data_IF_726590066591
#
_entry.id   IF_726590066591
#
_cell.length_a   1.000
_cell.length_b   1.000
_cell.length_c   1.000
_cell.angle_alpha   90.00
_cell.angle_beta   90.00
_cell.angle_gamma   90.00
#
_symmetry.space_group_name_H-M   'P 1'
#
loop_
_entity.id
_entity.type
_entity.pdbx_description
1 polymer ?
#
# COMPACT_ATOMS: atom_id res chain seq x y z
N UNK A 1 -17.91 -43.64 29.31
CA UNK A 1 -17.69 -43.08 28.77
C UNK A 1 -17.09 -42.53 28.32
N UNK A 2 -16.82 -42.12 27.91
CA UNK A 2 -16.62 -41.27 27.04
C UNK A 2 -16.19 -40.34 26.32
N UNK A 3 -16.72 -40.05 25.75
CA UNK A 3 -16.62 -39.92 25.52
C UNK A 3 -16.00 -38.84 24.96
N UNK A 4 -16.13 -38.36 24.18
CA UNK A 4 -16.12 -38.06 23.74
C UNK A 4 -16.10 -37.33 22.89
N UNK A 5 -15.54 -36.92 22.55
CA UNK A 5 -15.89 -36.30 22.08
C UNK A 5 -15.32 -35.54 21.16
N UNK A 6 -15.37 -35.25 21.08
CA UNK A 6 -15.42 -35.02 19.85
C UNK A 6 -15.27 -33.66 19.58
N UNK A 7 -14.81 -32.93 19.68
CA UNK A 7 -14.54 -31.94 19.77
C UNK A 7 -13.90 -31.57 18.63
N UNK A 8 -13.14 -31.73 18.34
CA UNK A 8 -12.70 -31.35 17.21
C UNK A 8 -12.97 -30.84 15.73
N UNK A 9 -14.32 -30.84 15.90
CA UNK A 9 -15.27 -30.28 14.48
C UNK A 9 -14.62 -28.58 14.40
N UNK A 10 -14.51 -27.64 15.17
CA UNK A 10 -14.02 -26.28 15.30
C UNK A 10 -13.08 -26.00 14.04
N UNK A 11 -12.25 -27.00 13.66
CA UNK A 11 -10.92 -26.39 12.70
C UNK A 11 -11.35 -25.49 11.62
N UNK A 12 -12.22 -25.91 10.45
CA UNK A 12 -12.59 -25.89 9.23
C UNK A 12 -12.86 -24.64 8.75
N UNK A 13 -13.43 -24.15 9.77
CA UNK A 13 -14.30 -22.61 10.39
C UNK A 13 -13.08 -21.48 9.87
N UNK A 14 -12.17 -21.78 10.14
CA UNK A 14 -11.23 -20.64 9.78
C UNK A 14 -10.72 -20.57 8.71
N UNK A 15 -10.67 -21.54 7.75
CA UNK A 15 -10.39 -21.73 6.28
C UNK A 15 -11.14 -20.68 5.54
N UNK A 16 -12.49 -20.71 5.95
CA UNK A 16 -13.47 -20.19 4.93
C UNK A 16 -12.75 -18.62 4.97
N UNK A 17 -12.64 -18.35 5.74
CA UNK A 17 -12.13 -16.85 5.93
C UNK A 17 -11.12 -16.24 5.40
N UNK A 18 -10.08 -17.14 5.41
CA UNK A 18 -8.97 -16.65 4.45
C UNK A 18 -9.05 -16.49 3.02
N UNK A 19 -10.26 -17.61 2.59
CA UNK A 19 -10.58 -17.45 1.35
C UNK A 19 -11.56 -16.20 0.77
N UNK A 20 -11.93 -15.59 1.77
CA UNK A 20 -13.07 -14.40 1.79
C UNK A 20 -11.97 -13.12 1.39
N UNK A 21 -10.44 -12.89 2.07
CA UNK A 21 -9.99 -11.98 1.99
C UNK A 21 -9.25 -12.40 0.50
N UNK A 22 -9.08 -13.54 -0.23
CA UNK A 22 -8.44 -13.34 -1.30
C UNK A 22 -9.26 -12.69 -2.46
N UNK A 23 -10.02 -12.85 -2.34
CA UNK A 23 -11.12 -12.20 -3.65
C UNK A 23 -11.07 -10.72 -3.08
N UNK A 24 -10.13 -10.11 -2.46
CA UNK A 24 -10.21 -8.54 -2.38
C UNK A 24 -9.78 -8.02 -3.24
N UNK A 25 -9.39 -6.98 -4.06
CA UNK A 25 -8.88 -5.90 -5.04
C UNK A 25 -7.46 -6.08 -5.43
N UNK A 26 -7.12 -5.94 -6.46
CA UNK A 26 -5.31 -6.27 -6.48
C UNK A 26 -4.25 -5.92 -5.91
N UNK A 27 -3.24 -6.78 -5.33
CA UNK A 27 -2.72 -5.91 -4.62
C UNK A 27 -1.39 -5.92 -5.84
N UNK A 28 -0.29 -5.34 -4.98
CA UNK A 28 0.86 -4.78 -5.96
C UNK A 28 1.85 -5.73 -4.65
N UNK A 29 2.84 -6.51 -5.00
CA UNK A 29 3.06 -7.87 -3.90
C UNK A 29 4.42 -6.80 -3.57
N UNK A 30 4.93 -6.18 -4.76
CA UNK A 30 6.35 -5.36 -4.11
C UNK A 30 5.91 -4.46 -2.51
N UNK A 31 4.98 -4.11 -2.02
CA UNK A 31 4.65 -3.89 -1.10
C UNK A 31 5.03 -4.02 -0.04
N UNK A 32 5.07 -5.53 0.16
CA UNK A 32 5.09 -6.25 1.55
C UNK A 32 6.80 -6.32 1.37
N UNK A 33 7.63 -5.75 0.65
CA UNK A 33 8.86 -5.64 0.90
C UNK A 33 9.55 -4.45 1.49
N UNK A 34 8.24 -3.16 1.34
CA UNK A 34 8.46 -2.00 2.28
C UNK A 34 8.90 -2.23 3.60
N UNK A 35 9.36 -0.75 4.05
CA UNK A 35 9.60 -1.37 5.69
C UNK A 35 9.78 0.57 5.70
N UNK A 36 9.03 1.03 6.87
CA UNK A 36 9.26 2.25 6.87
C UNK A 36 11.04 2.46 7.66
N UNK A 37 11.15 3.47 7.20
CA UNK A 37 12.90 4.15 7.12
C UNK A 37 13.70 3.87 6.19
N UNK A 38 13.44 2.95 5.36
CA UNK A 38 14.80 2.76 4.29
C UNK A 38 14.57 3.86 3.27
N UNK A 39 15.75 4.00 2.39
CA UNK A 39 16.50 4.90 1.62
C UNK A 39 15.08 5.18 0.49
N UNK A 40 15.06 6.55 -0.16
CA UNK A 40 14.47 6.32 -1.19
C UNK A 40 15.13 5.77 -2.35
N UNK A 41 16.02 5.32 -2.64
CA UNK A 41 16.99 4.40 -3.31
C UNK A 41 16.52 3.60 -3.23
N UNK A 42 16.02 2.67 -1.95
CA UNK A 42 16.26 1.13 -1.34
C UNK A 42 14.21 1.05 -2.27
N UNK A 43 13.53 1.86 -1.64
CA UNK A 43 12.14 2.15 -2.31
C UNK A 43 12.09 1.61 -3.97
N UNK A 44 13.02 2.40 -4.55
CA UNK A 44 13.05 2.82 -5.94
C UNK A 44 13.55 0.87 -6.17
N UNK A 45 14.06 0.50 -5.93
CA UNK A 45 14.73 -0.86 -6.17
C UNK A 45 13.76 -2.04 -6.18
N UNK A 46 12.88 -1.92 -4.84
CA UNK A 46 12.09 -2.82 -4.45
C UNK A 46 11.06 -2.27 -5.35
N UNK A 47 10.67 -1.55 -5.82
CA UNK A 47 9.34 -1.17 -6.91
C UNK A 47 10.19 -1.55 -8.63
N UNK A 48 10.97 -2.06 -8.48
CA UNK A 48 11.71 -2.68 -9.46
C UNK A 48 12.20 -2.28 -10.49
N UNK A 49 12.67 -1.35 -10.52
CA UNK A 49 13.48 0.14 -11.19
C UNK A 49 12.37 0.77 -12.11
N UNK A 50 11.25 0.09 -11.78
CA UNK A 50 9.82 0.90 -12.46
C UNK A 50 9.75 2.84 -12.03
N UNK A 51 10.11 3.56 -12.93
CA UNK A 51 9.83 5.11 -12.64
C UNK A 51 8.37 5.07 -12.04
N UNK A 52 7.73 6.24 -10.88
CA UNK A 52 6.34 6.36 -10.82
C UNK A 52 5.69 7.45 -12.04
N UNK A 53 4.39 6.88 -11.88
CA UNK A 53 4.10 7.91 -13.04
C UNK A 53 4.15 9.06 -12.80
N UNK A 54 4.10 9.90 -11.41
CA UNK A 54 4.18 11.08 -11.12
C UNK A 54 4.50 10.84 -9.67
N UNK A 55 5.40 12.29 -9.39
CA UNK A 55 5.58 12.53 -7.75
C UNK A 55 5.37 14.04 -7.87
N UNK A 56 4.78 14.31 -6.53
CA UNK A 56 4.17 15.45 -6.07
C UNK A 56 5.22 16.00 -4.94
N UNK A 57 5.30 16.94 -4.77
CA UNK A 57 6.48 17.43 -3.67
C UNK A 57 5.60 18.08 -3.00
N UNK A 58 5.73 17.93 -1.90
CA UNK A 58 5.18 18.93 -0.35
C UNK A 58 5.80 19.61 0.29
N UNK A 59 6.08 20.47 0.61
CA UNK A 59 7.12 20.81 1.86
C UNK A 59 6.50 22.04 2.95
N UNK A 60 6.46 20.89 4.08
CA UNK A 60 4.94 21.39 4.88
C UNK A 60 5.76 20.76 5.97
N UNK A 61 5.29 21.43 7.45
CA UNK A 61 5.72 21.04 8.89
C UNK A 61 7.37 21.23 9.05
N UNK A 62 8.39 21.98 8.18
CA UNK A 62 9.55 21.18 7.81
C UNK A 62 10.10 20.38 7.72
N UNK A 63 9.25 19.48 6.52
CA UNK A 63 9.51 18.03 6.10
C UNK A 63 9.76 18.34 4.45
N UNK A 64 10.24 17.61 3.81
CA UNK A 64 9.79 17.49 2.61
C UNK A 64 9.56 15.95 2.28
N UNK A 65 8.16 16.15 1.44
CA UNK A 65 7.47 15.00 1.47
C UNK A 65 7.56 14.97 0.31
N UNK A 66 7.58 13.58 -0.53
CA UNK A 66 7.45 13.00 -1.68
C UNK A 66 6.05 11.69 -1.98
N UNK A 67 5.24 12.08 -2.48
CA UNK A 67 4.35 11.48 -3.15
C UNK A 67 4.33 10.87 -4.09
N UNK A 68 5.17 9.62 -4.18
CA UNK A 68 5.57 9.27 -5.62
C UNK A 68 4.28 7.90 -6.00
N UNK A 69 3.94 8.49 -7.60
CA UNK A 69 2.85 7.41 -7.43
C UNK A 69 3.32 6.51 -8.60
N UNK A 70 2.64 4.98 -8.05
CA UNK A 70 3.12 3.78 -8.91
C UNK A 70 2.06 3.21 -9.86
N UNK A 71 2.10 2.68 -10.91
CA UNK A 71 1.17 1.81 -11.68
C UNK A 71 1.33 0.63 -10.78
N UNK A 72 -0.26 0.23 -10.90
CA UNK A 72 0.03 -1.60 -9.99
C UNK A 72 0.18 -2.06 -11.40
N UNK A 73 0.92 -3.31 -10.92
CA UNK A 73 1.97 -4.78 -12.15
C UNK A 73 0.73 -4.96 -13.32
N UNK A 74 0.48 -4.61 -14.39
CA UNK A 74 -0.40 -5.17 -15.27
C UNK A 74 -0.95 -3.92 -15.83
N UNK A 75 -1.01 -2.92 -15.50
CA UNK A 75 -1.42 -1.53 -15.33
C UNK A 75 -1.72 -1.38 -17.14
N UNK A 76 -2.57 -1.10 -18.24
CA UNK A 76 -2.59 -1.25 -19.52
C UNK A 76 -3.64 0.39 -19.66
N UNK A 77 -5.21 0.31 -19.07
CA UNK A 77 -5.92 1.14 -19.38
C UNK A 77 -5.38 2.37 -18.90
N UNK A 78 -5.84 3.30 -19.19
CA UNK A 78 -6.44 4.87 -19.22
C UNK A 78 -6.78 4.89 -17.74
N UNK A 79 -7.53 4.36 -17.58
CA UNK A 79 -8.49 3.98 -16.04
C UNK A 79 -7.15 3.60 -14.80
N UNK A 80 -6.22 2.46 -15.12
CA UNK A 80 -5.38 2.22 -14.65
C UNK A 80 -4.53 3.05 -14.00
N UNK A 81 -4.34 4.34 -14.67
CA UNK A 81 -3.48 5.57 -14.45
C UNK A 81 -4.15 6.73 -13.59
N UNK A 82 -5.31 6.62 -12.99
CA UNK A 82 -5.92 7.22 -12.33
C UNK A 82 -5.40 7.24 -11.15
N UNK A 83 -5.24 8.63 -10.42
CA UNK A 83 -4.87 8.44 -9.09
C UNK A 83 -4.97 7.50 -7.73
N UNK A 84 -6.20 7.18 -7.73
CA UNK A 84 -6.84 6.43 -6.92
C UNK A 84 -6.60 4.70 -7.37
N UNK A 85 -6.41 4.53 -8.28
CA UNK A 85 -5.79 3.20 -8.59
C UNK A 85 -4.03 2.73 -9.20
N UNK A 86 -3.35 4.21 -8.74
CA UNK A 86 -2.09 3.24 -8.42
C UNK A 86 -1.73 3.23 -7.29
N UNK A 87 -1.00 3.11 -6.93
CA UNK A 87 -0.21 2.94 -5.45
C UNK A 87 0.57 4.04 -5.30
N UNK A 88 0.35 5.12 -3.78
CA UNK A 88 1.58 5.87 -3.62
C UNK A 88 2.10 5.68 -2.88
N UNK A 89 3.33 6.10 -2.76
CA UNK A 89 4.60 5.62 -1.96
C UNK A 89 5.26 7.26 -1.55
N UNK A 90 5.24 7.48 -0.07
CA UNK A 90 5.43 8.42 0.46
C UNK A 90 6.90 8.48 1.20
N UNK A 91 7.64 9.32 0.39
CA UNK A 91 9.41 9.28 1.11
C UNK A 91 9.13 11.07 2.15
N UNK A 92 9.55 10.64 3.41
CA UNK A 92 9.41 11.92 3.77
C UNK A 92 11.21 12.21 4.12
N UNK A 93 11.83 13.80 3.92
CA UNK A 93 13.35 13.79 4.01
C UNK A 93 14.07 12.83 3.76
N UNK A 94 13.92 12.00 2.69
CA UNK A 94 14.54 10.71 1.64
C UNK A 94 14.53 9.10 2.39
N UNK A 95 13.24 9.27 3.41
CA UNK A 95 13.57 8.05 4.08
C UNK A 95 11.84 7.77 3.93
N UNK A 96 11.11 6.15 3.42
CA UNK A 96 10.09 6.10 3.47
C UNK A 96 8.92 6.01 4.90
N UNK A 97 7.97 6.85 4.49
CA UNK A 97 6.98 7.34 5.30
C UNK A 97 5.81 6.36 6.04
N UNK A 98 5.53 6.22 4.45
CA UNK A 98 4.10 5.42 4.16
C UNK A 98 4.28 4.99 3.04
N UNK A 99 2.84 3.78 2.60
CA UNK A 99 2.96 3.49 1.36
C UNK A 99 0.89 3.18 1.26
N UNK A 100 0.64 3.03 0.19
CA UNK A 100 -1.15 2.96 0.28
C UNK A 100 -1.90 3.97 0.63
N UNK A 101 -3.08 3.89 0.36
CA UNK A 101 -3.93 4.97 -0.05
C UNK A 101 -4.16 5.05 1.40
N UNK A 102 -4.73 4.11 2.13
CA UNK A 102 -5.29 4.46 3.87
C UNK A 102 -4.07 5.12 4.33
N UNK A 103 -2.78 4.81 4.09
CA UNK A 103 -1.64 5.42 5.41
C UNK A 103 -1.41 6.97 4.44
N UNK A 104 -1.84 7.21 2.89
CA UNK A 104 -1.11 8.32 2.69
C UNK A 104 -2.36 9.30 2.93
N UNK A 105 -3.77 8.85 2.47
CA UNK A 105 -4.57 9.92 3.21
C UNK A 105 -4.55 10.11 4.57
N UNK A 106 -4.20 9.39 5.64
CA UNK A 106 -3.57 9.84 6.83
C UNK A 106 -2.82 10.80 7.02
N UNK A 107 -1.84 10.51 5.97
CA UNK A 107 -0.59 11.51 6.49
C UNK A 107 -1.13 12.77 5.66
N UNK A 108 -1.73 13.06 4.92
CA UNK A 108 -2.36 14.37 4.21
C UNK A 108 -3.26 14.52 4.81
N UNK A 109 -3.90 14.26 5.84
CA UNK A 109 -4.84 14.83 6.54
C UNK A 109 -4.09 15.17 7.80
N UNK A 110 -3.45 15.05 8.42
CA UNK A 110 -2.44 15.61 8.93
C UNK A 110 -1.48 16.70 8.68
N UNK A 111 -1.09 16.76 7.57
CA UNK A 111 -0.09 17.87 7.15
C UNK A 111 -1.26 18.76 6.11
N UNK A 112 -2.53 18.57 6.28
CA UNK A 112 -3.37 19.55 5.38
C UNK A 112 -3.29 19.48 3.83
N UNK A 113 -2.71 18.29 3.16
CA UNK A 113 -2.45 18.39 1.85
C UNK A 113 -3.54 17.66 1.38
N UNK A 114 -3.67 18.11 0.15
CA UNK A 114 -5.16 17.88 -0.42
C UNK A 114 -4.58 16.88 -1.19
N UNK A 115 -5.43 15.63 -1.26
CA UNK A 115 -5.56 14.77 -2.51
C UNK A 115 -6.39 14.05 -2.96
N UNK A 116 -6.58 13.27 -4.07
CA UNK A 116 -7.49 13.21 -5.18
C UNK A 116 -8.53 12.56 -4.46
N UNK A 117 -10.00 12.35 -4.18
CA UNK A 117 -10.55 11.42 -3.50
C UNK A 117 -11.12 10.68 -4.19
N UNK A 118 -10.91 10.42 -5.43
CA UNK A 118 -11.52 9.46 -6.59
C UNK A 118 -10.61 8.98 -7.40
#
# INVERSE_FOLDING_TARGET
MSRHRPTSLLVPTLAALLLASACSAKRDSRLEQLSAGISKDSVLAIMGGDKPQRVDPFLVGGHYIEAMYFAVPGASDSADFADRNMTPVIVSDGKLAAWGWKQWDSVAAEYKIPVVKE
#
